data_IF_103398565675
#
_entry.id   IF_103398565675
#
_cell.length_a   1.000
_cell.length_b   1.000
_cell.length_c   1.000
_cell.angle_alpha   90.00
_cell.angle_beta   90.00
_cell.angle_gamma   90.00
#
_symmetry.space_group_name_H-M   'P 1'
#
loop_
_entity.id
_entity.type
_entity.pdbx_description
1 polymer ?
#
# COMPACT_ATOMS: atom_id res chain seq x y z
N UNK A 1 0.65 3.77 10.17
CA UNK A 1 1.88 3.24 10.52
C UNK A 1 1.89 2.27 11.34
N UNK A 2 0.91 2.05 11.90
CA UNK A 2 0.87 1.45 13.39
C UNK A 2 1.71 -0.41 12.57
N UNK A 3 1.13 -0.88 11.51
CA UNK A 3 1.75 -1.81 10.68
C UNK A 3 3.11 -2.44 10.88
N UNK A 4 4.37 -1.36 10.47
CA UNK A 4 4.98 -0.97 10.67
C UNK A 4 6.00 -1.14 12.18
N UNK A 5 5.19 -0.60 13.06
CA UNK A 5 5.69 -0.50 14.61
C UNK A 5 5.56 -1.92 14.86
N UNK A 6 4.49 -2.48 14.80
CA UNK A 6 3.87 -4.08 14.70
C UNK A 6 4.95 -5.01 13.76
N UNK A 7 5.29 -4.77 12.80
CA UNK A 7 6.16 -5.84 12.29
C UNK A 7 7.77 -5.79 13.03
N UNK A 8 8.14 -4.45 13.62
CA UNK A 8 9.42 -4.61 14.06
C UNK A 8 9.28 -5.28 15.52
N UNK A 9 8.02 -5.40 16.02
CA UNK A 9 8.02 -5.77 17.57
C UNK A 9 8.00 -7.47 16.90
N UNK A 10 7.50 -7.99 15.88
CA UNK A 10 7.21 -9.56 15.62
C UNK A 10 8.78 -9.95 14.60
N UNK A 11 9.68 -9.03 14.68
CA UNK A 11 11.04 -9.35 14.85
C UNK A 11 11.37 -10.25 12.99
N UNK A 12 12.49 -10.85 13.14
CA UNK A 12 12.88 -11.67 12.13
C UNK A 12 12.14 -11.78 10.45
N UNK A 13 11.22 -12.49 9.71
CA UNK A 13 10.76 -12.06 8.27
C UNK A 13 10.11 -10.74 8.70
N UNK A 14 9.00 -10.30 9.43
CA UNK A 14 8.37 -9.13 9.58
C UNK A 14 9.02 -7.96 9.57
N UNK A 15 10.44 -8.27 10.08
CA UNK A 15 11.24 -6.84 10.34
C UNK A 15 12.59 -6.51 9.29
N UNK A 16 12.24 -7.36 8.31
CA UNK A 16 12.92 -7.94 7.25
C UNK A 16 13.38 -6.32 6.59
N UNK A 17 14.30 -5.78 6.07
CA UNK A 17 14.36 -5.00 5.15
C UNK A 17 13.44 -4.28 4.29
N UNK A 18 13.11 -5.46 3.66
CA UNK A 18 12.57 -5.22 2.25
C UNK A 18 11.15 -5.07 2.41
N UNK A 19 10.88 -6.04 3.87
CA UNK A 19 8.97 -6.08 4.17
C UNK A 19 8.42 -4.81 4.58
N UNK A 20 9.82 -4.13 5.37
CA UNK A 20 9.56 -2.70 5.95
C UNK A 20 9.58 -1.74 4.99
N UNK A 21 10.17 -1.64 4.44
CA UNK A 21 10.96 -0.78 3.24
C UNK A 21 9.34 -0.93 2.21
N UNK A 22 9.06 -1.72 2.19
CA UNK A 22 7.70 -2.14 0.99
C UNK A 22 6.53 -1.42 1.89
N UNK A 23 6.21 -1.41 3.00
CA UNK A 23 5.23 -1.36 4.10
C UNK A 23 5.35 0.46 3.65
N UNK A 24 6.31 1.11 4.02
CA UNK A 24 6.61 2.25 4.10
C UNK A 24 6.42 3.46 2.78
N UNK A 25 6.91 2.48 1.66
CA UNK A 25 7.02 3.04 0.42
C UNK A 25 5.24 2.75 0.08
N UNK A 26 4.55 1.92 0.36
CA UNK A 26 3.14 1.65 0.30
C UNK A 26 2.67 2.82 0.78
N UNK A 27 2.75 3.27 2.09
CA UNK A 27 2.40 4.67 2.81
C UNK A 27 2.59 5.62 2.01
N UNK A 28 3.89 5.96 1.56
CA UNK A 28 4.29 7.27 1.61
C UNK A 28 3.71 7.59 -0.44
N UNK A 29 3.35 6.28 -0.87
CA UNK A 29 2.57 6.32 -2.37
C UNK A 29 1.33 6.39 -2.39
N UNK A 30 0.86 5.50 -1.37
CA UNK A 30 -1.23 6.09 -1.19
C UNK A 30 -1.23 7.86 -0.99
N UNK A 31 -0.25 7.80 0.00
CA UNK A 31 -0.38 9.55 0.49
C UNK A 31 -0.41 10.39 -1.02
N UNK A 32 0.55 10.50 -1.27
CA UNK A 32 1.07 10.86 -2.56
C UNK A 32 -0.12 10.65 -3.67
N UNK A 33 -0.61 9.50 -4.06
CA UNK A 33 -1.43 9.59 -4.72
C UNK A 33 -2.73 10.61 -4.27
N UNK A 34 -3.45 10.08 -3.04
CA UNK A 34 -4.27 11.07 -2.41
C UNK A 34 -4.10 12.59 -3.01
N UNK A 35 -2.70 12.92 -2.33
CA UNK A 35 -2.88 14.42 -2.87
C UNK A 35 -2.78 15.26 -3.79
N UNK A 36 -1.97 14.25 -5.21
CA UNK A 36 -2.59 14.58 -6.04
C UNK A 36 -3.59 14.34 -6.80
N UNK A 37 -4.70 13.30 -6.41
CA UNK A 37 -5.55 13.83 -6.94
C UNK A 37 -7.05 14.46 -6.13
N UNK A 38 -6.47 14.56 -4.84
CA UNK A 38 -7.41 16.22 -4.39
C UNK A 38 -7.31 17.34 -4.84
N UNK A 39 -6.02 17.52 -5.55
CA UNK A 39 -5.93 18.93 -6.07
C UNK A 39 -6.42 18.79 -7.70
N UNK A 40 -6.47 17.89 -8.10
CA UNK A 40 -7.25 17.43 -9.62
C UNK A 40 -6.04 17.65 -10.57
N UNK A 41 -4.71 17.32 -10.14
CA UNK A 41 -3.68 17.15 -10.87
C UNK A 41 -4.09 16.07 -12.26
N UNK A 42 -3.44 16.67 -13.48
CA UNK A 42 -3.63 16.21 -15.05
C UNK A 42 -2.31 14.98 -14.82
N UNK A 43 -1.41 15.03 -13.40
CA UNK A 43 -0.79 13.54 -12.97
C UNK A 43 -1.57 12.49 -12.50
N UNK A 44 -2.82 12.36 -12.52
CA UNK A 44 -2.93 11.68 -11.12
C UNK A 44 -3.24 10.41 -11.60
N UNK A 45 -3.21 9.41 -13.33
CA UNK A 45 -3.11 8.39 -13.49
C UNK A 45 -2.21 7.49 -13.88
N UNK A 46 -0.66 8.18 -13.95
CA UNK A 46 0.66 7.73 -13.79
C UNK A 46 0.70 7.58 -12.53
N UNK A 47 0.73 8.30 -11.18
CA UNK A 47 0.46 7.66 -10.22
C UNK A 47 -0.45 7.12 -9.20
N UNK A 48 -1.31 7.21 -9.82
CA UNK A 48 -2.20 5.97 -9.02
C UNK A 48 -2.29 4.25 -9.20
N UNK A 49 -1.76 4.47 -10.87
CA UNK A 49 -0.87 3.53 -11.84
C UNK A 49 0.04 2.86 -10.54
N UNK A 50 0.94 3.66 -10.67
CA UNK A 50 1.82 3.12 -9.71
C UNK A 50 1.84 3.17 -8.40
N UNK A 51 0.69 3.55 -7.57
CA UNK A 51 -0.11 3.27 -6.46
C UNK A 51 -0.65 1.62 -6.68
N UNK A 52 -1.25 1.43 -7.32
CA UNK A 52 -2.03 -0.07 -7.36
C UNK A 52 -1.16 -1.17 -7.46
N UNK A 53 0.26 -0.78 -8.11
CA UNK A 53 1.09 -1.43 -8.08
C UNK A 53 1.99 -1.81 -6.96
N UNK A 54 2.05 -0.82 -6.10
CA UNK A 54 2.84 -1.30 -4.65
C UNK A 54 1.90 -1.61 -4.01
N UNK A 55 1.02 -1.11 -3.56
CA UNK A 55 -0.47 -1.96 -2.86
C UNK A 55 -0.77 -3.19 -3.00
N UNK A 56 -0.72 -3.41 -4.31
CA UNK A 56 -0.72 -5.00 -4.84
C UNK A 56 0.20 -6.10 -4.32
N UNK A 57 1.63 -5.28 -4.23
CA UNK A 57 2.85 -6.27 -3.92
C UNK A 57 2.74 -5.90 -1.83
N UNK A 58 2.21 -4.86 -1.79
CA UNK A 58 2.27 -4.67 -0.36
C UNK A 58 0.88 -5.68 0.58
N UNK A 59 0.16 -5.92 -0.55
CA UNK A 59 -0.93 -6.38 0.10
C UNK A 59 -0.74 -8.46 0.06
N UNK A 60 0.03 -8.55 -0.85
CA UNK A 60 0.76 -10.14 -1.46
C UNK A 60 1.78 -10.55 -0.46
N UNK A 61 2.11 -9.56 0.30
CA UNK A 61 3.99 -9.39 1.24
C UNK A 61 3.23 -9.76 2.60
N UNK A 62 2.23 -8.66 2.68
CA UNK A 62 1.31 -8.83 4.01
C UNK A 62 0.50 -10.18 4.21
N UNK A 63 -0.44 -10.77 3.22
CA UNK A 63 -0.62 -12.02 3.35
C UNK A 63 -0.19 -13.17 4.03
N UNK A 64 1.57 -13.18 2.93
CA UNK A 64 2.40 -14.28 3.01
C UNK A 64 3.09 -13.74 4.31
N UNK A 65 3.10 -13.29 4.83
CA UNK A 65 4.06 -12.98 6.19
C UNK A 65 2.75 -13.12 7.49
N UNK A 66 1.57 -12.68 6.66
CA UNK A 66 0.63 -12.64 7.84
C UNK A 66 -0.08 -13.43 9.05
N UNK A 67 -0.18 -14.92 8.40
CA UNK A 67 -0.76 -15.92 9.39
C UNK A 67 -2.12 -15.49 9.33
N UNK A 68 -1.80 -15.75 11.25
CA UNK A 68 -3.04 -15.45 12.23
C UNK A 68 -2.93 -14.04 12.67
N UNK A 69 -2.06 -13.38 12.48
CA UNK A 69 -1.92 -12.07 12.47
C UNK A 69 -3.10 -10.87 12.09
N UNK A 70 -3.70 -10.74 13.01
CA UNK A 70 -4.99 -9.55 12.55
C UNK A 70 -4.34 -8.07 11.49
N UNK A 71 -3.39 -7.69 12.33
CA UNK A 71 -2.74 -6.46 11.61
C UNK A 71 -2.35 -6.30 10.20
N UNK A 72 -1.81 -7.35 9.90
CA UNK A 72 -0.90 -7.86 8.86
C UNK A 72 -2.33 -7.95 7.71
N UNK A 73 -3.03 -8.56 8.00
CA UNK A 73 -4.42 -9.22 7.52
C UNK A 73 -5.48 -7.99 6.68
N UNK A 74 -5.41 -6.68 7.93
CA UNK A 74 -6.00 -5.56 7.47
C UNK A 74 -5.54 -4.70 6.90
N UNK A 75 -4.00 -4.48 7.27
CA UNK A 75 -3.68 -3.91 6.09
C UNK A 75 -3.47 -4.60 4.59
N UNK A 76 -3.10 -6.08 4.39
CA UNK A 76 -3.26 -6.66 3.01
C UNK A 76 -4.77 -6.33 2.38
N UNK A 77 -5.83 -6.51 3.10
CA UNK A 77 -7.38 -5.79 2.60
C UNK A 77 -7.24 -4.36 2.60
N UNK A 78 -6.73 -3.30 3.21
CA UNK A 78 -6.59 -2.06 2.87
C UNK A 78 -6.07 -1.26 1.35
N UNK A 79 -4.55 -2.32 1.23
CA UNK A 79 -3.57 -2.26 0.41
C UNK A 79 -4.94 -2.93 -1.24
N UNK A 80 -5.42 -3.98 -0.95
CA UNK A 80 -6.23 -4.42 -2.22
C UNK A 80 -7.52 -3.48 -2.39
N UNK A 81 -8.15 -2.71 -1.51
CA UNK A 81 -9.14 -1.90 -1.95
C UNK A 81 -8.81 -0.71 -2.49
N UNK A 82 -7.61 -0.33 -1.90
CA UNK A 82 -6.48 0.85 -2.84
C UNK A 82 -6.23 0.95 -4.47
N UNK A 83 -5.76 -0.83 -4.00
CA UNK A 83 -5.43 -1.09 -5.32
C UNK A 83 -6.38 -0.83 -6.60
N UNK A 84 -7.52 -1.36 -6.01
CA UNK A 84 -8.73 -1.25 -6.52
C UNK A 84 -9.40 -0.43 -7.40
N UNK A 85 -9.48 0.67 -6.11
CA UNK A 85 -9.67 2.15 -6.48
C UNK A 85 -8.87 2.79 -7.18
N UNK A 86 -7.33 2.76 -7.16
CA UNK A 86 -6.63 3.11 -8.11
C UNK A 86 -6.47 2.94 -9.09
N UNK A 87 -6.57 2.04 -9.92
CA UNK A 87 -6.92 1.40 -10.99
C UNK A 87 -8.21 2.00 -12.20
N UNK A 88 -9.56 2.20 -10.87
CA UNK A 88 -10.74 3.05 -11.58
C UNK A 88 -10.01 4.16 -11.72
N UNK A 89 -9.11 4.45 -11.41
CA UNK A 89 -9.18 6.10 -11.60
C UNK A 89 -8.08 6.47 -12.59
N UNK A 90 -7.01 5.65 -13.02
CA UNK A 90 -6.13 5.33 -14.00
C UNK A 90 -6.99 5.20 -15.44
N UNK A 91 -8.36 5.02 -15.25
CA UNK A 91 -9.66 5.13 -16.55
C UNK A 91 -10.55 6.51 -16.48
N UNK A 92 -10.51 7.23 -15.52
CA UNK A 92 -11.07 8.48 -14.95
C UNK A 92 -10.53 9.49 -15.59
N UNK A 93 -10.81 10.20 -16.44
CA UNK A 93 -10.83 11.72 -17.28
C UNK A 93 -10.95 12.79 -15.93
N UNK A 94 -10.14 13.80 -15.50
CA UNK A 94 -10.60 15.00 -15.16
C UNK A 94 -11.66 16.00 -16.17
#
# INVERSE_FOLDING_TARGET
MDTVAHCLDLEGAHASREHIGLLLDCADICRTTADVMLRGSARHAPVCALCADICQQCAEECERLGGDDQLLRQCADLCRRCAASCREMVGAAI
#
